data_IF_896398611366
#
_entry.id   IF_896398611366
#
_cell.length_a   1.000
_cell.length_b   1.000
_cell.length_c   1.000
_cell.angle_alpha   90.00
_cell.angle_beta   90.00
_cell.angle_gamma   90.00
#
_symmetry.space_group_name_H-M   'P 1'
#
loop_
_entity.id
_entity.type
_entity.pdbx_description
1 polymer ?
#
# COMPACT_ATOMS: atom_id res chain seq x y z
N UNK A 1 18.66 -20.17 24.34
CA UNK A 1 16.87 -19.25 25.62
C UNK A 1 16.90 -18.33 24.88
N UNK A 2 17.94 -17.03 25.06
CA UNK A 2 17.76 -16.28 24.26
C UNK A 2 17.07 -15.75 22.25
N UNK A 3 17.66 -16.53 21.93
CA UNK A 3 17.73 -16.41 20.73
C UNK A 3 15.69 -16.88 20.60
N UNK A 4 15.19 -18.07 20.88
CA UNK A 4 13.72 -18.36 21.02
C UNK A 4 13.18 -17.05 21.53
N UNK A 5 13.22 -16.50 22.69
CA UNK A 5 12.79 -15.30 23.42
C UNK A 5 12.70 -14.11 22.31
N UNK A 6 13.55 -13.46 21.76
CA UNK A 6 13.57 -13.02 20.76
C UNK A 6 13.09 -12.99 19.34
N UNK A 7 13.26 -14.16 18.86
CA UNK A 7 12.35 -15.03 17.87
C UNK A 7 10.31 -14.63 17.86
N UNK A 8 9.95 -15.35 19.10
CA UNK A 8 8.98 -14.82 19.54
C UNK A 8 8.17 -13.68 19.65
N UNK A 9 9.14 -12.93 20.40
CA UNK A 9 8.97 -11.61 20.48
C UNK A 9 8.95 -10.78 19.16
N UNK A 10 9.78 -11.22 17.85
CA UNK A 10 9.49 -10.65 16.48
C UNK A 10 8.37 -11.15 15.66
N UNK A 11 8.59 -12.22 16.06
CA UNK A 11 6.93 -12.84 14.78
C UNK A 11 5.84 -12.20 16.01
N UNK A 12 5.58 -12.59 17.24
CA UNK A 12 4.24 -11.78 17.67
C UNK A 12 4.17 -10.25 17.42
N UNK A 13 5.20 -9.35 16.93
CA UNK A 13 5.56 -8.01 16.68
C UNK A 13 4.81 -7.97 15.07
N UNK A 14 5.38 -8.81 14.57
CA UNK A 14 4.85 -8.87 12.88
C UNK A 14 4.27 -9.52 12.54
N UNK A 15 4.01 -10.27 13.21
CA UNK A 15 2.46 -11.52 12.95
C UNK A 15 1.11 -10.44 13.34
N UNK A 16 1.65 -9.87 14.69
CA UNK A 16 0.35 -9.28 15.61
C UNK A 16 0.10 -7.72 14.87
N UNK A 17 0.76 -7.31 14.14
CA UNK A 17 0.81 -6.08 13.32
C UNK A 17 -0.01 -6.37 12.69
N UNK A 18 0.49 -7.62 11.63
CA UNK A 18 -0.18 -7.98 10.19
C UNK A 18 -1.76 -8.11 10.29
N UNK A 19 -2.08 -9.00 11.57
CA UNK A 19 -3.60 -9.26 12.24
C UNK A 19 -4.74 -8.54 12.60
N UNK A 20 -3.83 -7.19 13.43
CA UNK A 20 -4.59 -6.02 13.62
C UNK A 20 -4.84 -4.75 12.86
N UNK A 21 -3.74 -4.99 12.06
CA UNK A 21 -3.86 -4.34 10.54
C UNK A 21 -4.90 -4.24 9.67
N UNK A 22 -5.23 -5.97 9.54
CA UNK A 22 -6.08 -6.62 8.84
C UNK A 22 -7.61 -6.55 9.24
N UNK A 23 -7.88 -6.71 10.67
CA UNK A 23 -9.09 -6.81 11.24
C UNK A 23 -9.55 -5.23 11.33
N UNK A 24 -8.71 -4.06 11.22
CA UNK A 24 -9.14 -2.73 11.57
C UNK A 24 -9.67 -2.80 10.53
N UNK A 25 -8.66 -2.60 8.86
CA UNK A 25 -9.19 -2.66 7.65
C UNK A 25 -10.55 -3.35 7.30
N UNK A 26 -11.04 -4.40 8.05
CA UNK A 26 -12.92 -5.02 7.80
C UNK A 26 -13.55 -4.50 8.32
N UNK A 27 -12.92 -3.45 9.82
CA UNK A 27 -14.11 -2.52 9.99
C UNK A 27 -14.04 -1.62 9.10
N UNK A 28 -14.00 -1.18 8.34
CA UNK A 28 -14.25 0.11 7.27
C UNK A 28 -15.09 -0.59 6.45
N UNK A 29 -15.32 -1.97 6.09
CA UNK A 29 -16.42 -2.49 5.30
C UNK A 29 -18.01 -2.14 5.57
N UNK A 30 -18.04 -2.42 7.18
CA UNK A 30 -19.32 -1.76 7.69
C UNK A 30 -20.04 -0.31 7.65
N UNK A 31 -18.57 0.22 7.37
CA UNK A 31 -18.83 1.81 7.56
C UNK A 31 -19.26 2.13 6.11
N UNK A 32 -18.45 1.52 4.89
CA UNK A 32 -18.42 1.75 3.54
C UNK A 32 -19.76 1.39 3.24
N UNK A 33 -20.60 0.32 3.70
CA UNK A 33 -21.95 -0.24 2.74
C UNK A 33 -22.49 0.30 3.67
N UNK A 34 -22.54 1.38 4.55
CA UNK A 34 -23.74 2.10 5.27
C UNK A 34 -23.69 3.24 4.59
N UNK A 35 -22.61 4.01 4.31
CA UNK A 35 -22.29 5.24 4.02
C UNK A 35 -22.51 5.04 2.63
N UNK A 36 -22.48 4.30 1.60
CA UNK A 36 -22.15 3.97 0.38
C UNK A 36 -23.65 3.21 0.19
N UNK A 37 -24.26 4.05 -0.41
CA UNK A 37 -26.08 3.35 -1.10
C UNK A 37 -25.50 1.87 -1.66
N UNK A 38 -26.12 0.61 -1.88
CA UNK A 38 -26.58 0.32 -3.15
C UNK A 38 -26.78 0.89 -4.08
N UNK A 39 -27.52 1.48 -4.12
CA UNK A 39 -28.13 2.05 -5.44
C UNK A 39 -27.57 3.16 -6.16
N UNK A 40 -25.63 3.63 -5.87
CA UNK A 40 -25.24 4.29 -6.26
C UNK A 40 -24.04 3.60 -6.89
N UNK A 41 -23.98 2.21 -6.49
CA UNK A 41 -22.99 1.23 -7.16
C UNK A 41 -21.73 1.53 -6.75
N UNK A 42 -20.90 2.74 -5.98
CA UNK A 42 -20.32 3.18 -5.52
C UNK A 42 -19.20 2.30 -4.66
N UNK A 43 -19.68 2.01 -3.89
CA UNK A 43 -18.90 0.55 -3.22
C UNK A 43 -18.50 -0.72 -4.12
N UNK A 44 -18.91 -0.97 -5.35
CA UNK A 44 -18.59 -2.06 -6.77
C UNK A 44 -17.42 -1.41 -7.17
N UNK A 45 -17.25 0.05 -7.42
CA UNK A 45 -16.13 0.77 -8.15
C UNK A 45 -15.18 0.76 -7.35
N UNK A 46 -15.36 0.63 -5.56
CA UNK A 46 -14.67 0.58 -4.61
C UNK A 46 -13.70 -0.43 -5.02
N UNK A 47 -14.72 -1.67 -4.61
CA UNK A 47 -14.06 -3.23 -4.72
C UNK A 47 -13.12 -3.15 -6.00
N UNK A 48 -13.69 -3.02 -7.12
CA UNK A 48 -13.06 -3.14 -8.48
C UNK A 48 -12.06 -2.30 -8.57
N UNK A 49 -11.56 -1.54 -8.48
CA UNK A 49 -10.50 -0.55 -7.97
C UNK A 49 -9.49 -1.20 -7.58
N UNK A 50 -10.00 -1.57 -6.17
CA UNK A 50 -8.62 -2.30 -4.83
C UNK A 50 -8.50 -3.85 -5.78
N UNK A 51 -9.17 -4.62 -6.10
CA UNK A 51 -8.45 -5.53 -6.52
C UNK A 51 -8.26 -5.84 -7.96
N UNK A 52 -7.78 -4.45 -8.86
CA UNK A 52 -6.85 -4.13 -10.06
C UNK A 52 -5.74 -4.01 -9.52
N UNK A 53 -5.74 -2.89 -7.97
CA UNK A 53 -4.49 -2.72 -7.57
C UNK A 53 -3.73 -4.10 -6.71
N UNK A 54 -4.36 -4.41 -6.50
CA UNK A 54 -3.60 -6.05 -5.88
C UNK A 54 -3.02 -6.79 -7.14
N UNK A 55 -3.83 -6.79 -7.75
CA UNK A 55 -3.08 -7.26 -9.17
C UNK A 55 -1.75 -6.28 -9.84
N UNK A 56 -1.86 -5.53 -9.55
CA UNK A 56 -0.62 -4.40 -11.03
C UNK A 56 0.07 -4.59 -9.69
N UNK A 57 -0.45 -4.63 -8.10
CA UNK A 57 0.93 -4.76 -7.02
C UNK A 57 1.87 -6.09 -7.33
N UNK A 58 1.22 -6.79 -7.10
CA UNK A 58 1.79 -8.52 -7.74
C UNK A 58 3.03 -8.28 -8.73
N UNK A 59 2.78 -7.63 -9.55
CA UNK A 59 3.24 -7.20 -10.99
C UNK A 59 4.11 -6.51 -10.77
N UNK A 60 3.77 -5.24 -10.43
CA UNK A 60 5.39 -4.57 -9.75
C UNK A 60 6.25 -4.61 -9.33
N UNK A 61 5.87 -5.37 -8.22
CA UNK A 61 7.13 -6.00 -7.03
C UNK A 61 7.63 -7.15 -7.65
N UNK A 62 6.93 -7.98 -8.37
CA UNK A 62 7.49 -9.17 -9.28
C UNK A 62 8.47 -10.45 -8.43
N UNK A 63 8.15 -10.09 -7.26
CA UNK A 63 8.10 -11.05 -6.01
C UNK A 63 9.95 -10.63 -5.91
N UNK A 64 10.11 -9.23 -5.53
CA UNK A 64 11.96 -8.49 -5.33
C UNK A 64 11.63 -8.67 -3.79
N UNK A 65 10.50 -8.76 -2.83
CA UNK A 65 10.57 -8.88 -2.07
C UNK A 65 11.43 -10.45 -1.10
N UNK A 66 11.52 -11.16 -1.72
CA UNK A 66 11.70 -12.78 -1.60
C UNK A 66 12.48 -13.02 -2.46
N UNK A 67 13.15 -12.21 -3.45
CA UNK A 67 14.82 -12.30 -4.44
C UNK A 67 15.48 -11.22 -2.83
N UNK A 68 15.33 -10.77 -2.59
CA UNK A 68 16.04 -9.48 -1.41
C UNK A 68 16.36 -9.96 -0.26
N UNK A 69 15.54 -10.98 0.67
CA UNK A 69 15.80 -11.70 1.50
C UNK A 69 17.08 -12.97 0.97
N UNK A 70 16.64 -13.43 -0.06
CA UNK A 70 17.56 -14.74 -0.54
C UNK A 70 19.13 -14.03 -0.94
N UNK A 71 19.48 -13.39 -1.66
CA UNK A 71 20.48 -12.23 -1.26
C UNK A 71 21.78 -11.37 -0.31
N UNK A 72 19.88 -10.48 0.32
CA UNK A 72 20.65 -9.82 1.43
C UNK A 72 21.57 -10.76 2.45
N UNK A 73 21.10 -12.32 2.17
CA UNK A 73 21.21 -13.28 3.21
C UNK A 73 22.28 -13.98 2.45
N UNK A 74 23.42 -14.32 1.53
CA UNK A 74 24.19 -14.45 1.03
C UNK A 74 25.51 -13.41 1.49
N UNK A 75 26.56 -14.42 1.45
CA UNK A 75 27.93 -14.08 2.30
C UNK A 75 28.85 -13.20 0.98
N UNK A 76 28.63 -14.04 -0.23
CA UNK A 76 29.29 -13.40 -1.63
C UNK A 76 28.65 -11.81 -1.75
N UNK A 77 26.98 -11.30 -1.38
CA UNK A 77 26.47 -9.86 -1.79
C UNK A 77 27.06 -8.96 -0.65
N UNK A 78 26.66 -7.73 -0.78
CA UNK A 78 26.65 -6.94 -0.09
C UNK A 78 25.16 -6.25 -0.32
N UNK A 79 24.33 -6.39 1.23
CA UNK A 79 23.14 -6.16 1.49
C UNK A 79 22.39 -4.73 1.12
N UNK A 80 23.40 -3.64 1.32
CA UNK A 80 23.41 -2.39 0.38
C UNK A 80 23.03 -2.05 -1.15
N UNK A 81 23.93 -2.85 -1.68
CA UNK A 81 23.68 -3.31 -3.19
C UNK A 81 23.09 -3.73 -3.20
N UNK A 82 22.42 -5.15 -2.93
CA UNK A 82 21.36 -5.60 -3.30
C UNK A 82 20.35 -5.06 -3.13
N UNK A 83 20.02 -4.03 -1.89
CA UNK A 83 18.99 -3.21 -1.59
C UNK A 83 18.71 -1.90 -2.31
N UNK A 84 19.87 -1.59 -3.15
CA UNK A 84 19.88 0.08 -4.18
C UNK A 84 19.64 -0.46 -5.32
N UNK A 85 20.00 -1.78 -5.56
CA UNK A 85 19.56 -2.58 -7.36
C UNK A 85 17.91 -3.05 -7.17
N UNK A 86 17.81 -3.59 -6.53
CA UNK A 86 15.99 -3.46 -6.05
C UNK A 86 15.47 -2.90 -6.14
N UNK A 87 15.70 -1.99 -5.52
CA UNK A 87 14.89 -0.53 -4.99
C UNK A 87 15.01 0.74 -6.37
N UNK A 88 15.80 0.38 -7.37
CA UNK A 88 16.06 1.20 -8.59
C UNK A 88 15.11 0.53 -9.40
N UNK A 89 15.22 -1.05 -9.74
CA UNK A 89 14.23 -1.49 -10.19
C UNK A 89 13.23 -1.90 -10.05
N UNK A 90 12.30 -2.01 -9.12
CA UNK A 90 11.10 -1.89 -8.51
C UNK A 90 10.33 0.03 -8.74
N UNK A 91 11.45 0.92 -8.46
CA UNK A 91 11.28 2.45 -8.28
C UNK A 91 11.13 2.86 -10.23
N UNK A 92 11.98 2.28 -11.00
CA UNK A 92 12.30 2.72 -12.38
C UNK A 92 10.71 2.03 -12.80
N UNK A 93 10.21 0.74 -12.57
CA UNK A 93 9.18 0.17 -13.19
C UNK A 93 7.71 0.98 -12.52
N UNK A 94 7.79 1.17 -11.58
CA UNK A 94 6.88 2.09 -10.44
C UNK A 94 6.46 3.17 -11.59
N UNK A 95 7.50 4.33 -11.87
CA UNK A 95 7.83 5.42 -12.92
C UNK A 95 7.33 5.28 -14.34
N UNK A 96 7.92 3.95 -14.77
CA UNK A 96 7.54 3.60 -15.92
C UNK A 96 5.79 3.72 -16.37
N UNK A 97 5.40 2.57 -15.22
CA UNK A 97 3.98 2.20 -15.24
C UNK A 97 2.97 3.50 -14.49
N UNK A 98 3.37 4.63 -13.81
CA UNK A 98 2.82 5.87 -13.80
C UNK A 98 2.89 6.37 -14.97
N UNK A 99 3.90 7.00 -15.97
CA UNK A 99 4.29 7.12 -17.15
C UNK A 99 3.18 6.75 -17.92
N UNK A 100 3.26 5.85 -18.31
CA UNK A 100 2.01 4.77 -18.72
C UNK A 100 0.59 5.25 -18.53
N UNK A 101 0.29 4.81 -17.65
CA UNK A 101 -0.84 5.73 -16.85
C UNK A 101 -1.57 6.81 -17.04
N UNK A 102 -0.27 7.93 -16.94
CA UNK A 102 -0.87 9.26 -17.30
C UNK A 102 -0.46 9.42 -18.59
N UNK A 103 -0.02 9.35 -19.45
CA UNK A 103 -0.27 9.27 -21.10
C UNK A 103 -1.29 8.65 -21.62
N UNK A 104 -1.73 7.35 -21.61
CA UNK A 104 -2.95 6.11 -21.73
C UNK A 104 -4.16 6.71 -20.56
N UNK A 105 -4.45 7.64 -19.43
CA UNK A 105 -5.78 7.45 -18.94
C UNK A 105 -6.89 7.26 -19.60
N UNK A 106 -7.05 8.21 -21.00
CA UNK A 106 -8.72 8.21 -21.42
C UNK A 106 -9.42 6.69 -21.69
N UNK A 107 -7.78 6.14 -22.81
CA UNK A 107 -8.30 5.01 -23.26
C UNK A 107 -8.57 3.92 -22.28
N UNK A 108 -7.26 4.00 -20.87
CA UNK A 108 -7.77 2.95 -20.41
C UNK A 108 -8.73 3.39 -19.82
N UNK A 109 -9.74 4.72 -19.07
CA UNK A 109 -10.58 4.81 -18.44
C UNK A 109 -11.72 3.96 -18.93
N UNK A 110 -12.14 4.44 -20.76
CA UNK A 110 -12.99 3.59 -21.53
C UNK A 110 -13.05 2.85 -21.07
N UNK A 111 -11.83 1.76 -21.40
CA UNK A 111 -11.92 0.56 -21.55
C UNK A 111 -12.56 -0.17 -20.31
N UNK A 112 -12.24 0.35 -19.20
CA UNK A 112 -12.31 -0.16 -17.79
C UNK A 112 -13.63 0.34 -17.32
N UNK A 113 -14.30 1.20 -17.98
CA UNK A 113 -15.67 1.85 -17.82
C UNK A 113 -15.70 2.47 -17.09
N UNK A 114 -14.95 3.28 -16.75
CA UNK A 114 -14.54 4.31 -15.59
C UNK A 114 -14.42 5.87 -16.23
N UNK A 115 -15.29 6.16 -17.82
CA UNK A 115 -15.16 7.20 -18.60
C UNK A 115 -15.15 8.36 -17.48
N UNK A 116 -16.32 8.56 -16.96
CA UNK A 116 -16.35 9.08 -16.35
C UNK A 116 -15.37 10.14 -15.24
N UNK A 117 -14.84 9.00 -14.82
CA UNK A 117 -13.91 9.47 -13.24
C UNK A 117 -12.63 8.69 -13.80
N UNK A 118 -12.08 9.39 -14.82
CA UNK A 118 -10.48 9.30 -14.99
C UNK A 118 -9.55 9.89 -13.75
N UNK A 119 -10.09 10.53 -12.69
CA UNK A 119 -9.32 10.61 -11.53
C UNK A 119 -9.13 9.46 -10.63
N UNK A 120 -10.26 8.73 -10.69
CA UNK A 120 -9.90 7.86 -9.45
C UNK A 120 -8.86 6.50 -9.94
N UNK A 121 -8.58 6.30 -11.24
CA UNK A 121 -7.87 5.20 -11.92
C UNK A 121 -6.26 6.13 -11.96
N UNK A 122 -6.29 7.38 -12.09
CA UNK A 122 -4.86 7.83 -11.90
C UNK A 122 -4.75 8.40 -10.40
N UNK A 123 -5.34 8.56 -9.06
CA UNK A 123 -4.77 8.28 -7.71
C UNK A 123 -4.38 6.63 -7.32
N UNK A 124 -5.77 6.15 -7.67
CA UNK A 124 -5.22 4.41 -7.55
C UNK A 124 -4.10 3.79 -8.06
N UNK A 125 -3.60 3.84 -8.99
CA UNK A 125 -2.41 3.97 -10.05
C UNK A 125 -1.09 4.65 -9.46
N UNK A 126 -1.06 5.86 -8.79
CA UNK A 126 -0.33 6.65 -7.53
C UNK A 126 -0.06 6.00 -6.26
N UNK A 127 -1.08 4.98 -5.85
CA UNK A 127 -1.12 4.12 -4.23
C UNK A 127 -0.15 3.00 -5.11
N UNK A 128 -0.48 2.08 -5.84
CA UNK A 128 0.17 1.00 -6.43
C UNK A 128 1.39 1.32 -6.42
N UNK A 129 1.95 2.67 -7.36
CA UNK A 129 3.35 2.45 -7.30
C UNK A 129 4.37 3.02 -6.34
N UNK A 130 2.93 3.54 -5.15
CA UNK A 130 4.33 4.30 -3.95
C UNK A 130 4.34 3.05 -3.23
N UNK A 131 3.04 2.26 -3.15
CA UNK A 131 2.83 0.71 -2.06
C UNK A 131 3.99 0.03 -2.89
N UNK A 132 4.30 -0.28 -4.23
CA UNK A 132 5.34 -1.13 -4.52
C UNK A 132 6.56 -0.38 -4.73
N UNK A 133 6.56 1.16 -4.40
CA UNK A 133 7.85 1.27 -3.99
C UNK A 133 8.92 1.39 -2.48
N UNK A 134 7.42 1.37 -1.63
CA UNK A 134 7.36 1.39 -0.36
C UNK A 134 7.96 -0.48 0.14
N UNK A 135 7.54 -1.40 -0.89
CA UNK A 135 7.67 -3.11 -0.57
C UNK A 135 9.02 -3.11 0.18
N UNK A 136 10.06 -2.13 -0.87
CA UNK A 136 11.41 -2.95 -0.44
C UNK A 136 11.89 -1.95 0.99
N UNK A 137 11.50 -0.60 1.00
CA UNK A 137 11.95 -0.26 2.06
C UNK A 137 11.47 -0.93 3.56
N UNK A 138 10.27 -1.48 3.35
CA UNK A 138 9.58 -2.45 4.75
C UNK A 138 10.27 -3.94 4.55
N UNK A 139 10.96 -4.46 3.54
CA UNK A 139 11.79 -5.57 3.63
C UNK A 139 13.10 -5.17 4.35
N UNK A 140 13.61 -3.91 4.09
CA UNK A 140 14.92 -3.67 4.65
C UNK A 140 14.45 -3.75 6.32
N UNK A 141 13.34 -3.04 6.58
CA UNK A 141 13.25 -3.00 7.96
C UNK A 141 13.27 -4.41 9.10
N UNK A 142 12.74 -5.06 7.68
CA UNK A 142 12.73 -6.34 8.11
C UNK A 142 13.90 -7.29 8.26
N UNK A 143 14.72 -7.05 7.55
CA UNK A 143 16.43 -7.50 7.49
C UNK A 143 16.84 -6.87 8.34
N UNK A 144 16.82 -5.82 9.00
CA UNK A 144 17.27 -5.22 10.26
C UNK A 144 16.84 -5.44 11.35
N UNK A 145 15.87 -6.64 11.60
CA UNK A 145 15.59 -6.89 12.38
C UNK A 145 14.95 -5.70 13.37
N UNK A 146 14.18 -4.73 12.91
CA UNK A 146 13.40 -3.21 13.14
C UNK A 146 12.14 -3.46 13.52
N UNK A 147 11.68 -4.69 14.34
CA UNK A 147 10.24 -4.55 13.83
C UNK A 147 9.28 -3.89 14.36
N UNK A 148 9.79 -2.99 15.39
CA UNK A 148 8.80 -2.06 16.26
C UNK A 148 8.80 -0.65 14.96
N UNK A 149 9.88 -0.20 14.36
CA UNK A 149 9.66 0.57 13.31
C UNK A 149 8.62 0.27 12.00
N UNK A 150 9.03 -1.40 11.58
CA UNK A 150 7.91 -1.89 11.07
C UNK A 150 6.61 -1.78 11.16
N UNK A 151 6.27 -1.64 12.28
CA UNK A 151 4.74 -2.31 12.84
C UNK A 151 4.39 -0.96 12.99
N UNK A 152 5.17 0.28 13.94
CA UNK A 152 4.35 1.45 13.59
C UNK A 152 3.90 2.12 12.32
N UNK A 153 5.66 2.49 11.74
CA UNK A 153 4.59 2.68 10.35
C UNK A 153 3.11 2.34 9.36
N UNK A 154 2.85 0.40 9.44
CA UNK A 154 1.83 -0.30 9.06
C UNK A 154 1.02 0.34 9.78
N UNK A 155 0.60 0.28 11.28
CA UNK A 155 -0.27 1.22 11.90
C UNK A 155 -0.83 2.11 11.86
N UNK A 156 0.75 3.25 11.66
CA UNK A 156 0.73 4.42 11.64
C UNK A 156 -0.43 4.81 10.24
N UNK A 157 -0.51 4.06 9.05
CA UNK A 157 -1.33 3.80 8.21
C UNK A 157 -2.52 3.72 8.46
N UNK A 158 -2.96 2.44 9.10
CA UNK A 158 -4.21 2.42 9.01
C UNK A 158 -4.86 3.15 10.40
N UNK A 159 -4.49 3.65 11.44
CA UNK A 159 -4.88 4.38 11.70
C UNK A 159 -5.00 6.14 11.11
N UNK A 160 -4.26 6.16 10.62
CA UNK A 160 -4.64 7.69 10.15
C UNK A 160 -6.01 7.71 8.88
N UNK A 161 -5.47 6.77 8.21
CA UNK A 161 -6.41 6.57 6.82
C UNK A 161 -7.78 6.07 7.50
N UNK A 162 -8.18 5.24 8.50
CA UNK A 162 -9.36 4.95 9.22
C UNK A 162 -10.15 6.07 10.22
N UNK A 163 -9.05 6.97 10.45
CA UNK A 163 -9.48 7.95 11.60
C UNK A 163 -9.67 9.41 10.29
N UNK A 164 -8.97 9.37 9.56
CA UNK A 164 -9.65 10.28 7.86
C UNK A 164 -10.96 10.09 7.66
N UNK A 165 -11.06 8.49 7.15
CA UNK A 165 -12.45 7.67 6.39
C UNK A 165 -13.93 8.61 7.87
N UNK A 166 -13.78 8.00 9.15
CA UNK A 166 -14.33 7.57 10.12
C UNK A 166 -14.49 9.65 10.03
N UNK A 167 -14.02 10.41 9.93
CA UNK A 167 -13.92 11.80 10.19
C UNK A 167 -15.10 12.16 8.92
N UNK A 168 -14.37 11.90 7.54
CA UNK A 168 -15.40 11.83 6.45
C UNK A 168 -17.03 11.53 6.66
N UNK A 169 -16.90 10.52 6.85
CA UNK A 169 -17.73 9.79 6.99
C UNK A 169 -19.15 10.26 7.79
N UNK A 170 -18.74 10.48 9.20
CA UNK A 170 -19.23 10.42 10.17
C UNK A 170 -19.60 12.06 10.66
N UNK A 171 -18.34 12.79 10.08
CA UNK A 171 -18.45 14.25 10.88
C UNK A 171 -19.44 15.38 9.50
N UNK A 172 -18.43 14.54 8.36
CA UNK A 172 -18.82 15.83 7.18
C UNK A 172 -20.22 14.99 6.50
N UNK A 173 -20.52 13.97 6.68
CA UNK A 173 -21.72 13.46 6.17
C UNK A 173 -21.48 13.49 4.27
N UNK A 174 -20.33 13.36 3.83
CA UNK A 174 -20.46 13.18 2.69
C UNK A 174 -20.56 11.83 2.04
N UNK A 175 -20.91 11.22 1.10
CA UNK A 175 -20.80 10.04 0.74
C UNK A 175 -19.95 9.61 -0.46
N UNK A 176 -19.36 10.76 -1.06
CA UNK A 176 -18.14 10.44 -2.38
C UNK A 176 -16.87 9.17 -2.74
N UNK A 177 -16.85 8.62 -2.89
CA UNK A 177 -15.59 7.22 -3.38
C UNK A 177 -14.52 8.00 -3.82
N UNK A 178 -14.52 9.57 -4.37
CA UNK A 178 -13.25 10.10 -4.32
C UNK A 178 -12.16 10.23 -3.00
N UNK A 179 -13.22 10.64 -2.32
CA UNK A 179 -12.32 10.93 -0.89
C UNK A 179 -11.52 9.56 -0.21
N UNK A 180 -12.39 8.72 -0.31
CA UNK A 180 -12.00 7.06 -0.25
C UNK A 180 -10.44 7.27 -0.61
N UNK A 181 -10.45 7.30 -1.98
CA UNK A 181 -9.24 7.00 -2.89
C UNK A 181 -8.34 8.68 -2.27
N UNK A 182 -8.41 9.56 -2.22
CA UNK A 182 -7.68 11.03 -2.02
C UNK A 182 -6.99 10.61 -0.52
N UNK A 183 -7.93 9.96 0.47
CA UNK A 183 -7.81 9.81 1.77
C UNK A 183 -6.48 8.73 1.59
N UNK A 184 -7.12 8.12 0.66
CA UNK A 184 -5.41 6.77 0.80
C UNK A 184 -4.51 7.51 0.39
N UNK A 185 -4.78 7.76 -1.08
CA UNK A 185 -3.63 8.30 -1.64
C UNK A 185 -2.87 9.56 -0.78
N UNK A 186 -3.03 9.76 0.35
CA UNK A 186 -2.73 11.27 1.41
C UNK A 186 -1.69 10.22 2.11
N UNK A 187 -2.46 9.13 2.58
CA UNK A 187 -2.12 8.46 3.78
C UNK A 187 -0.76 7.47 3.34
N UNK A 188 -0.47 7.10 1.91
CA UNK A 188 0.08 6.18 1.40
C UNK A 188 1.51 7.77 1.30
N UNK A 189 1.11 8.40 0.98
CA UNK A 189 2.29 9.63 0.49
C UNK A 189 2.64 9.99 1.58
N UNK A 190 1.85 10.15 2.60
CA UNK A 190 2.43 10.33 4.17
C UNK A 190 3.42 9.55 4.38
N UNK A 191 3.47 7.96 4.45
CA UNK A 191 4.30 7.32 5.02
C UNK A 191 5.61 7.15 3.92
N UNK A 192 5.52 7.33 2.65
CA UNK A 192 6.69 7.51 1.75
C UNK A 192 7.60 8.29 2.30
N UNK A 193 7.32 9.36 3.06
CA UNK A 193 7.81 10.57 3.46
C UNK A 193 8.42 9.90 4.92
N UNK A 194 8.53 9.08 5.33
CA UNK A 194 8.94 8.34 6.72
C UNK A 194 10.61 7.39 5.77
N UNK A 195 10.21 7.20 5.08
CA UNK A 195 11.57 6.19 4.21
C UNK A 195 12.39 7.06 3.63
N UNK A 196 12.17 8.46 3.55
CA UNK A 196 13.44 9.14 3.11
C UNK A 196 14.31 9.46 3.83
N UNK A 197 15.73 9.00 3.68
CA UNK A 197 16.89 8.76 4.28
C UNK A 197 17.33 11.03 4.39
N UNK A 198 17.17 10.94 6.15
CA UNK A 198 17.82 12.17 6.40
C UNK A 198 19.37 12.66 5.53
#
# INVERSE_FOLDING_TARGET
MANLKALAKDTAIYGLSSIVGRFLNYLLVPLYTHYMPKASGDYGVSTNMYAYTALIFAILTFGMETTFFRFANDEREKPDTVFSTGFTMVGSLAIIFLLLIFGFITPISNYLGYAEHPDYLLMMATVVALDAFQALPFCLLRFQHRPIRFASLKLLFIFLNIALNLLYFVLLGKTSVFYVFFINLLCTSFITFFFIPD
#
